data_IF_680519798654
#
_entry.id   IF_680519798654
#
_cell.length_a   1.000
_cell.length_b   1.000
_cell.length_c   1.000
_cell.angle_alpha   90.00
_cell.angle_beta   90.00
_cell.angle_gamma   90.00
#
_symmetry.space_group_name_H-M   'P 1'
#
loop_
_entity.id
_entity.type
_entity.pdbx_description
1 polymer ?
#
# COMPACT_ATOMS: atom_id res chain seq x y z
N UNK A 1 18.48 16.86 3.95
CA UNK A 1 18.58 16.17 2.33
C UNK A 1 18.24 14.87 2.80
N UNK A 2 17.32 13.73 1.99
CA UNK A 2 16.98 12.84 2.43
C UNK A 2 18.24 12.00 1.08
N UNK A 3 18.95 11.50 1.54
CA UNK A 3 20.22 10.90 0.75
C UNK A 3 19.62 9.61 -0.08
N UNK A 4 19.43 9.93 -1.68
CA UNK A 4 19.08 8.87 -2.18
C UNK A 4 19.58 7.47 -2.54
N UNK A 5 20.87 6.98 -1.19
CA UNK A 5 21.45 5.90 -1.36
C UNK A 5 21.03 4.78 -0.47
N UNK A 6 20.63 5.11 0.75
CA UNK A 6 19.83 4.08 1.41
C UNK A 6 18.67 3.61 0.56
N UNK A 7 17.84 4.53 -0.13
CA UNK A 7 16.48 3.62 -0.87
C UNK A 7 16.80 2.80 -2.11
N UNK A 8 18.45 2.69 -2.35
CA UNK A 8 18.98 1.81 -3.41
C UNK A 8 19.17 0.24 -2.79
N UNK A 9 19.68 0.23 -1.51
CA UNK A 9 19.82 -0.79 -0.63
C UNK A 9 18.37 -1.52 0.15
N UNK A 10 17.46 -0.63 0.75
CA UNK A 10 17.12 -1.02 1.81
C UNK A 10 15.43 0.11 1.28
N UNK A 11 14.53 -0.42 1.32
CA UNK A 11 13.13 0.26 1.72
C UNK A 11 13.46 0.98 2.44
N UNK A 12 13.29 2.17 2.53
CA UNK A 12 12.80 3.92 2.97
C UNK A 12 11.59 4.72 3.16
N UNK A 13 11.49 5.31 4.29
CA UNK A 13 10.12 5.65 4.17
C UNK A 13 10.58 7.15 4.07
N UNK A 14 11.96 7.47 3.85
CA UNK A 14 12.37 9.32 3.39
C UNK A 14 13.20 8.48 1.92
N UNK A 15 13.53 9.27 1.20
CA UNK A 15 14.14 9.51 -0.22
C UNK A 15 13.62 10.58 -1.13
N UNK A 16 14.05 11.00 -2.59
CA UNK A 16 13.25 11.51 -3.15
C UNK A 16 12.39 10.40 -4.39
N UNK A 17 11.82 11.41 -4.54
CA UNK A 17 10.69 10.31 -5.83
C UNK A 17 9.79 11.21 -6.39
N UNK A 18 10.42 11.78 -7.63
CA UNK A 18 9.02 12.57 -7.95
C UNK A 18 7.60 12.21 -7.99
N UNK A 19 7.31 11.14 -7.69
CA UNK A 19 5.80 10.43 -8.15
C UNK A 19 5.39 9.78 -6.43
N UNK A 20 5.97 10.75 -5.26
CA UNK A 20 5.50 10.46 -4.19
C UNK A 20 4.17 10.85 -3.72
N UNK A 21 3.04 9.36 -2.88
CA UNK A 21 1.99 10.34 -3.07
C UNK A 21 1.90 11.06 -1.71
N UNK A 22 0.69 11.76 -2.38
CA UNK A 22 0.39 13.15 -1.40
C UNK A 22 0.51 12.69 0.27
N UNK A 23 -0.36 11.73 0.55
CA UNK A 23 -0.41 11.35 2.15
C UNK A 23 0.88 11.17 2.45
N UNK A 24 1.55 10.33 1.60
CA UNK A 24 2.84 9.66 2.59
C UNK A 24 3.82 11.18 2.50
N UNK A 25 3.68 12.16 1.57
CA UNK A 25 4.49 13.30 1.42
C UNK A 25 3.67 13.76 3.11
N UNK A 26 2.35 14.29 3.09
CA UNK A 26 2.22 14.74 4.07
C UNK A 26 2.31 14.27 5.73
N UNK A 27 2.19 12.59 5.77
CA UNK A 27 3.31 12.26 7.00
C UNK A 27 4.35 12.46 7.40
N UNK A 28 4.77 12.64 6.30
CA UNK A 28 6.46 12.74 6.51
C UNK A 28 6.91 14.41 6.69
N UNK A 29 6.29 15.44 6.67
CA UNK A 29 5.78 16.57 6.66
C UNK A 29 5.60 17.16 7.71
N UNK A 30 4.33 16.30 8.58
CA UNK A 30 4.25 16.54 9.69
C UNK A 30 4.32 15.30 10.78
N UNK A 31 4.77 14.66 11.06
CA UNK A 31 5.08 13.39 11.52
C UNK A 31 6.60 13.00 11.98
N UNK A 32 7.52 13.28 10.58
CA UNK A 32 8.89 12.72 10.94
C UNK A 32 9.95 13.60 10.11
N UNK A 33 9.34 15.00 10.07
CA UNK A 33 10.62 16.07 9.47
C UNK A 33 10.85 16.64 10.83
N UNK A 34 10.14 17.53 11.10
CA UNK A 34 10.48 18.52 12.53
C UNK A 34 10.53 17.93 13.69
N UNK A 35 9.38 17.18 14.18
CA UNK A 35 8.75 16.03 15.80
C UNK A 35 8.73 14.92 15.33
N UNK A 36 9.24 13.92 15.53
CA UNK A 36 9.99 12.58 15.07
C UNK A 36 7.92 11.95 16.18
N UNK A 37 7.47 11.25 15.61
CA UNK A 37 6.54 10.80 16.84
C UNK A 37 6.07 9.27 16.19
N UNK A 38 6.69 8.99 17.60
CA UNK A 38 7.13 7.52 17.81
C UNK A 38 5.55 6.33 17.26
N UNK A 39 4.66 6.67 17.37
CA UNK A 39 3.03 6.38 17.02
C UNK A 39 3.39 6.12 15.39
N UNK A 40 3.86 6.91 14.55
CA UNK A 40 4.06 6.87 13.14
C UNK A 40 5.31 6.21 12.47
N UNK A 41 6.40 6.29 13.66
CA UNK A 41 7.23 5.90 13.17
C UNK A 41 6.95 3.67 13.38
N UNK A 42 6.30 3.36 14.42
CA UNK A 42 5.60 2.34 14.85
C UNK A 42 4.94 1.67 13.82
N UNK A 43 3.81 2.40 13.32
CA UNK A 43 3.11 2.08 12.20
C UNK A 43 3.64 1.92 11.01
N UNK A 44 4.90 2.52 10.66
CA UNK A 44 5.10 2.87 9.21
C UNK A 44 6.50 1.50 9.53
N UNK A 45 6.37 0.68 10.43
CA UNK A 45 7.18 -0.41 10.05
C UNK A 45 8.82 0.26 10.62
N UNK A 46 9.41 1.35 11.16
CA UNK A 46 10.78 1.60 10.43
C UNK A 46 11.01 0.71 11.73
N UNK A 47 12.17 -0.14 11.39
CA UNK A 47 12.77 -0.84 12.14
C UNK A 47 13.93 -0.41 12.36
N UNK A 48 14.73 0.49 12.18
CA UNK A 48 15.77 1.43 12.03
C UNK A 48 15.98 2.57 11.35
N UNK A 49 16.83 3.40 12.39
CA UNK A 49 17.25 5.01 12.05
C UNK A 49 18.76 4.96 11.75
N UNK A 50 18.80 5.46 10.91
CA UNK A 50 20.22 5.84 10.84
C UNK A 50 21.03 7.45 11.54
N UNK A 51 21.43 7.47 12.12
CA UNK A 51 22.29 8.68 13.22
C UNK A 51 23.36 8.81 12.42
N UNK A 52 24.10 9.83 12.10
CA UNK A 52 25.37 10.39 12.43
C UNK A 52 26.21 10.74 13.43
N UNK A 53 27.08 10.48 13.68
CA UNK A 53 27.88 10.17 14.71
C UNK A 53 28.73 11.78 14.57
N UNK A 54 29.09 11.91 15.54
CA UNK A 54 29.76 13.59 15.79
C UNK A 54 31.20 13.27 15.10
N UNK A 55 32.06 11.87 14.81
CA UNK A 55 32.73 11.65 14.08
C UNK A 55 32.25 11.82 12.56
N UNK A 56 31.13 11.90 11.84
CA UNK A 56 30.57 11.80 10.47
C UNK A 56 30.68 9.77 10.32
N UNK A 57 30.83 9.24 11.11
CA UNK A 57 30.38 7.88 11.03
C UNK A 57 29.15 7.75 11.01
N UNK A 58 28.29 6.63 10.04
CA UNK A 58 26.64 6.18 10.16
C UNK A 58 26.74 5.06 11.41
N UNK A 59 25.38 5.28 12.29
CA UNK A 59 24.93 4.34 13.18
C UNK A 59 23.61 3.78 12.75
N UNK A 60 23.23 2.83 13.11
CA UNK A 60 21.87 2.21 12.83
C UNK A 60 21.34 2.44 14.67
N UNK A 61 19.91 2.36 14.66
CA UNK A 61 19.45 2.32 15.99
C UNK A 61 18.65 1.37 15.57
N UNK A 62 18.14 0.17 16.55
CA UNK A 62 17.40 -0.38 15.91
C UNK A 62 15.61 0.03 17.07
N UNK A 63 14.62 -0.10 16.48
CA UNK A 63 13.46 0.44 16.73
C UNK A 63 12.34 -0.68 16.94
N UNK A 64 12.79 -1.53 18.59
CA UNK A 64 12.35 -2.83 18.86
C UNK A 64 10.60 -2.26 18.89
N UNK A 65 9.54 -1.33 19.08
CA UNK A 65 8.15 -1.04 18.74
C UNK A 65 7.34 -0.71 17.75
N UNK A 66 8.56 -1.11 16.63
CA UNK A 66 8.14 -0.93 15.03
C UNK A 66 7.12 -2.33 15.30
N UNK A 67 5.20 -2.16 14.69
CA UNK A 67 4.27 -2.82 14.92
C UNK A 67 4.24 -3.91 13.87
N UNK A 68 5.59 -4.05 13.02
CA UNK A 68 5.83 -5.35 12.09
C UNK A 68 4.93 -4.56 10.48
N UNK A 69 4.59 -5.80 9.95
CA UNK A 69 4.32 -5.57 8.51
C UNK A 69 2.47 -5.79 8.42
N UNK A 70 1.94 -6.35 9.54
CA UNK A 70 0.35 -6.53 10.10
C UNK A 70 0.38 -6.39 11.21
N UNK A 71 -0.95 -5.99 11.83
CA UNK A 71 -1.21 -6.08 12.69
C UNK A 71 -2.57 -6.19 12.95
N UNK A 72 -3.27 -6.80 14.24
CA UNK A 72 -4.99 -6.56 14.28
C UNK A 72 -5.12 -5.56 15.30
N UNK A 73 -6.44 -5.10 15.19
CA UNK A 73 -6.55 -4.00 16.55
C UNK A 73 -8.28 -3.81 16.79
N UNK A 74 -8.71 -3.48 17.93
CA UNK A 74 -9.47 -3.96 18.64
C UNK A 74 -10.46 -2.79 18.25
N UNK A 75 -10.36 -1.67 18.28
CA UNK A 75 -11.44 -0.43 17.54
C UNK A 75 -10.67 0.21 16.38
N UNK A 76 -11.58 0.24 15.57
CA UNK A 76 -12.20 1.58 15.08
C UNK A 76 -12.59 2.93 14.70
N UNK A 77 -11.98 3.59 14.93
CA UNK A 77 -12.16 5.19 15.36
C UNK A 77 -12.52 6.24 14.05
N UNK A 78 -13.91 6.65 14.05
CA UNK A 78 -14.15 7.50 12.68
C UNK A 78 -13.94 8.89 13.18
N UNK A 79 -13.17 9.49 12.04
CA UNK A 79 -12.45 10.95 12.03
C UNK A 79 -13.23 11.12 11.18
N UNK A 80 -13.56 13.21 11.89
CA UNK A 80 -14.23 14.37 10.99
C UNK A 80 -13.61 14.54 9.84
N UNK A 81 -12.47 14.50 9.48
CA UNK A 81 -11.69 14.87 8.07
C UNK A 81 -10.24 14.40 8.32
N UNK A 82 -9.55 14.36 6.90
CA UNK A 82 -8.04 14.08 7.11
C UNK A 82 -6.98 14.85 7.85
N UNK A 83 -7.52 16.00 8.15
CA UNK A 83 -7.05 16.63 9.26
C UNK A 83 -6.81 15.97 10.43
N UNK A 84 -8.05 15.43 10.95
CA UNK A 84 -8.44 15.21 12.43
C UNK A 84 -7.54 13.76 12.77
N UNK A 85 -7.50 13.14 11.53
CA UNK A 85 -6.88 12.02 11.04
C UNK A 85 -6.00 11.96 11.71
N UNK A 86 -5.09 12.59 10.72
CA UNK A 86 -3.38 13.03 10.88
C UNK A 86 -3.18 13.26 12.31
N UNK A 87 -3.70 14.65 12.77
CA UNK A 87 -2.86 15.16 14.12
C UNK A 87 -2.95 14.28 15.14
N UNK A 88 -4.59 13.26 15.14
CA UNK A 88 -4.22 12.22 16.18
C UNK A 88 -3.98 11.34 16.13
N UNK A 89 -3.01 10.77 15.12
CA UNK A 89 -2.10 9.66 15.09
C UNK A 89 -0.56 9.68 15.83
N UNK A 90 -0.83 10.93 16.60
CA UNK A 90 0.85 11.17 17.27
C UNK A 90 -0.03 10.72 18.61
N UNK A 91 -1.42 10.77 19.23
CA UNK A 91 -1.76 10.40 20.78
C UNK A 91 -2.94 9.19 20.67
N UNK A 92 -3.50 8.82 19.39
CA UNK A 92 -3.92 7.32 19.91
C UNK A 92 -3.02 5.90 19.95
N UNK A 93 -3.42 5.10 21.00
CA UNK A 93 -2.67 4.02 20.97
C UNK A 93 -3.29 3.31 19.21
N UNK A 94 -2.18 3.46 18.34
CA UNK A 94 -2.48 3.09 16.88
C UNK A 94 -2.09 1.20 17.00
N UNK A 95 -1.20 0.72 18.23
CA UNK A 95 -1.17 -0.76 18.03
C UNK A 95 -2.37 -1.55 18.43
N UNK A 96 -3.45 -0.66 19.13
CA UNK A 96 -4.90 -1.25 19.06
C UNK A 96 -5.77 -0.53 18.62
N UNK A 97 -5.71 0.71 18.03
CA UNK A 97 -6.84 1.41 17.12
C UNK A 97 -6.25 1.74 16.00
N UNK A 98 -7.10 1.77 15.13
CA UNK A 98 -7.56 2.02 13.16
C UNK A 98 -7.51 3.65 13.86
N UNK A 99 -7.25 4.89 13.02
CA UNK A 99 -7.95 6.00 12.53
C UNK A 99 -8.62 5.93 11.09
N UNK A 100 -10.13 6.29 10.71
CA UNK A 100 -10.25 6.69 9.62
C UNK A 100 -11.28 7.19 9.68
N UNK A 101 -11.03 8.20 8.11
CA UNK A 101 -12.44 8.60 7.12
C UNK A 101 -13.40 7.98 6.74
N UNK A 102 -13.12 6.59 5.92
CA UNK A 102 -13.84 5.73 5.69
C UNK A 102 -15.07 5.14 6.45
N UNK A 103 -16.19 4.84 6.02
CA UNK A 103 -17.46 4.02 6.55
C UNK A 103 -17.51 2.90 6.61
N UNK A 104 -16.81 2.53 8.05
CA UNK A 104 -16.72 1.07 8.12
C UNK A 104 -17.71 0.03 8.93
N UNK A 105 -18.81 -0.97 8.80
CA UNK A 105 -19.53 -1.29 9.42
C UNK A 105 -19.20 -1.57 10.57
N UNK A 106 -18.55 -1.91 11.55
CA UNK A 106 -18.09 -2.59 12.53
C UNK A 106 -17.12 -1.46 12.89
N UNK A 107 -17.17 -1.36 14.54
CA UNK A 107 -15.77 -0.67 14.91
C UNK A 107 -15.37 -1.25 15.86
N UNK A 108 -15.64 -2.04 16.72
CA UNK A 108 -15.45 -2.91 17.54
C UNK A 108 -15.20 -4.36 17.28
N UNK A 109 -14.06 -5.09 17.90
CA UNK A 109 -13.00 -6.17 17.48
C UNK A 109 -12.65 -6.73 18.87
N UNK A 110 -13.45 -8.40 19.23
CA UNK A 110 -12.63 -8.77 20.15
C UNK A 110 -11.29 -9.58 19.72
N UNK A 111 -10.39 -9.35 20.34
CA UNK A 111 -9.14 -10.38 19.78
C UNK A 111 -8.87 -10.96 21.28
N UNK A 112 -8.62 -12.45 20.76
CA UNK A 112 -8.08 -13.49 21.86
C UNK A 112 -6.27 -13.88 22.10
N UNK A 113 -6.18 -14.71 22.47
CA UNK A 113 -4.52 -15.07 22.40
C UNK A 113 -4.08 -16.08 21.06
N UNK A 114 -5.27 -16.56 20.42
CA UNK A 114 -5.36 -17.69 19.03
C UNK A 114 -5.23 -16.21 18.24
N UNK A 115 -5.68 -15.34 18.32
CA UNK A 115 -6.01 -13.98 17.15
C UNK A 115 -4.43 -14.10 16.66
N UNK A 116 -4.37 -14.64 15.47
CA UNK A 116 -2.49 -14.01 14.55
C UNK A 116 -2.71 -14.17 13.29
N UNK A 117 -1.84 -12.96 12.90
CA UNK A 117 -1.72 -12.85 11.00
C UNK A 117 -0.49 -12.44 11.03
N UNK A 118 0.34 -12.92 10.08
CA UNK A 118 1.51 -12.40 9.37
C UNK A 118 1.73 -12.55 7.87
N UNK A 119 2.87 -11.80 7.39
CA UNK A 119 3.41 -11.58 6.25
C UNK A 119 3.94 -12.98 6.19
N UNK A 120 3.63 -13.83 4.77
CA UNK A 120 4.31 -14.70 4.01
C UNK A 120 5.13 -14.59 2.98
N UNK A 121 5.00 -13.83 2.03
CA UNK A 121 5.75 -13.52 0.91
C UNK A 121 5.33 -12.17 0.48
N UNK A 122 6.62 -11.06 0.38
CA UNK A 122 6.47 -9.97 -0.32
C UNK A 122 6.91 -9.90 -1.26
N UNK A 123 6.41 -9.41 -2.62
CA UNK A 123 6.85 -9.27 -3.82
C UNK A 123 6.27 -7.32 -4.50
N UNK A 124 7.29 -7.06 -5.09
CA UNK A 124 6.60 -5.73 -5.50
C UNK A 124 5.08 -5.82 -6.07
N UNK A 125 4.42 -6.59 -6.40
CA UNK A 125 2.86 -6.48 -7.23
C UNK A 125 2.54 -7.39 -6.63
N UNK A 126 2.91 -8.24 -5.36
CA UNK A 126 2.11 -9.49 -4.81
C UNK A 126 2.07 -9.15 -3.10
N UNK A 127 1.72 -9.19 -2.18
CA UNK A 127 1.53 -9.37 -0.80
C UNK A 127 0.54 -10.46 -0.17
N UNK A 128 1.13 -11.93 0.59
CA UNK A 128 0.79 -12.61 0.92
C UNK A 128 0.60 -12.87 2.74
N UNK A 129 -0.77 -12.50 3.01
CA UNK A 129 -0.37 -13.15 4.52
C UNK A 129 -1.41 -14.20 4.53
N UNK A 130 -1.24 -14.73 6.03
CA UNK A 130 -2.05 -15.93 6.86
C UNK A 130 -2.32 -15.02 7.98
N UNK A 131 -3.89 -15.27 7.97
CA UNK A 131 -4.28 -15.66 9.67
C UNK A 131 -4.87 -16.53 9.63
N UNK A 132 -5.43 -16.36 11.50
CA UNK A 132 -6.16 -17.29 12.23
C UNK A 132 -7.09 -16.24 13.38
N UNK A 133 -7.68 -15.83 13.43
CA UNK A 133 -8.91 -15.44 13.98
C UNK A 133 -10.23 -16.19 14.57
N UNK A 134 -10.88 -16.16 15.73
CA UNK A 134 -11.85 -16.40 15.97
C UNK A 134 -13.00 -15.89 15.88
N UNK A 135 -12.76 -14.75 16.08
CA UNK A 135 -14.39 -13.53 15.58
C UNK A 135 -13.68 -12.76 14.64
N UNK A 136 -14.56 -12.23 13.83
CA UNK A 136 -14.58 -11.03 12.61
C UNK A 136 -13.05 -9.87 13.38
N UNK A 137 -12.34 -9.63 12.63
CA UNK A 137 -11.26 -8.79 13.12
C UNK A 137 -10.84 -7.72 12.29
N UNK A 138 -10.40 -7.21 12.38
CA UNK A 138 -10.10 -5.98 11.52
C UNK A 138 -8.42 -5.87 11.59
N UNK A 139 -7.40 -5.73 10.75
CA UNK A 139 -6.78 -6.05 10.36
C UNK A 139 -5.71 -4.98 9.89
N UNK A 140 -4.71 -4.14 10.20
CA UNK A 140 -3.88 -3.15 9.38
C UNK A 140 -2.52 -3.53 8.72
N UNK A 141 -2.10 -3.28 7.91
CA UNK A 141 -1.33 -3.14 7.16
C UNK A 141 -0.63 -2.07 6.93
N UNK A 142 0.82 -2.23 7.27
CA UNK A 142 2.04 -0.97 6.94
C UNK A 142 2.49 -1.29 5.32
N UNK A 143 1.24 -0.97 4.61
CA UNK A 143 1.68 -0.93 3.37
C UNK A 143 0.82 0.50 2.53
N UNK A 144 1.20 1.69 1.96
CA UNK A 144 0.62 2.27 1.46
C UNK A 144 -0.30 1.69 0.84
N UNK A 145 -1.94 2.76 1.26
CA UNK A 145 -3.12 2.87 0.62
C UNK A 145 -3.07 3.47 -0.63
N UNK A 146 -3.14 2.67 -1.87
CA UNK A 146 -3.28 3.10 -2.98
C UNK A 146 -5.00 2.68 -4.05
N UNK A 147 -5.64 3.71 -4.18
CA UNK A 147 -6.76 3.17 -4.76
C UNK A 147 -6.76 2.59 -6.07
N UNK A 148 -5.84 3.03 -6.90
CA UNK A 148 -5.54 2.61 -8.17
C UNK A 148 -4.90 1.39 -8.53
N UNK A 149 -4.89 0.07 -8.13
CA UNK A 149 -4.38 -1.05 -9.26
C UNK A 149 -4.23 -1.95 -7.85
N UNK A 150 -4.22 -1.49 -6.63
CA UNK A 150 -4.36 -2.54 -5.60
C UNK A 150 -6.03 -3.38 -5.89
N UNK A 151 -5.89 -4.63 -5.24
CA UNK A 151 -6.84 -5.58 -5.18
C UNK A 151 -6.50 -6.23 -3.74
N UNK A 152 -7.20 -6.79 -2.97
CA UNK A 152 -7.34 -7.60 -1.97
C UNK A 152 -8.29 -8.57 -2.39
N UNK A 153 -7.81 -10.13 -2.19
CA UNK A 153 -8.73 -11.33 -1.89
C UNK A 153 -8.28 -12.02 -0.49
N UNK A 154 -9.53 -12.50 0.02
CA UNK A 154 -9.61 -13.74 1.26
C UNK A 154 -9.80 -14.68 0.49
N UNK A 155 -9.01 -16.18 0.74
CA UNK A 155 -9.23 -17.26 -0.05
C UNK A 155 -9.68 -16.97 -1.33
N UNK A 156 -8.89 -16.20 -2.18
CA UNK A 156 -9.31 -16.25 -3.06
C UNK A 156 -10.26 -15.15 -4.17
N UNK A 157 -11.43 -14.86 -3.42
CA UNK A 157 -12.51 -14.12 -3.72
C UNK A 157 -12.08 -12.71 -2.96
N UNK A 158 -12.53 -11.90 -4.27
CA UNK A 158 -12.26 -10.49 -4.06
C UNK A 158 -13.13 -9.46 -3.06
N UNK A 159 -12.30 -8.69 -2.31
CA UNK A 159 -13.17 -7.85 -0.80
C UNK A 159 -12.12 -6.95 -0.88
N UNK A 160 -13.06 -5.60 -0.11
CA UNK A 160 -12.99 -4.38 -0.24
C UNK A 160 -12.00 -4.13 0.69
N UNK A 161 -10.65 -3.23 0.61
CA UNK A 161 -9.89 -2.89 1.58
C UNK A 161 -10.05 -1.16 1.92
N UNK A 162 -9.95 -0.84 3.48
CA UNK A 162 -10.35 0.39 3.71
C UNK A 162 -8.73 1.15 3.46
N UNK A 163 -9.00 2.62 3.54
CA UNK A 163 -7.47 3.25 4.26
C UNK A 163 -7.90 3.54 5.45
N UNK A 164 -6.78 3.45 6.47
CA UNK A 164 -7.12 3.64 7.78
C UNK A 164 -5.62 4.23 7.88
N UNK A 165 -5.29 5.24 8.97
CA UNK A 165 -4.18 5.42 10.00
C UNK A 165 -3.69 6.44 8.65
N UNK A 166 -4.58 7.28 8.19
CA UNK A 166 -4.10 8.52 7.03
C UNK A 166 -3.87 7.81 6.05
N UNK A 167 -2.96 6.68 5.72
CA UNK A 167 -2.37 6.27 4.30
C UNK A 167 -2.33 4.85 4.46
N UNK A 168 -2.27 4.04 5.31
CA UNK A 168 -2.32 2.18 5.36
C UNK A 168 -3.23 1.70 4.84
N UNK A 169 -3.43 0.78 5.06
CA UNK A 169 -4.56 -0.70 4.36
C UNK A 169 -4.97 -0.96 5.74
N UNK A 170 -6.79 -1.39 5.09
CA UNK A 170 -6.95 -1.76 6.59
C UNK A 170 -8.28 -2.82 5.93
N UNK A 171 -7.98 -4.18 6.74
CA UNK A 171 -9.20 -5.20 5.71
C UNK A 171 -9.98 -5.73 7.23
N UNK A 172 -11.32 -6.23 7.01
CA UNK A 172 -12.15 -6.35 7.25
C UNK A 172 -12.05 -8.34 7.19
N UNK A 173 -11.56 -8.83 8.54
CA UNK A 173 -11.39 -10.42 8.28
C UNK A 173 -12.34 -10.91 8.89
N UNK A 174 -13.38 -12.01 7.94
CA UNK A 174 -14.25 -13.23 8.99
C UNK A 174 -13.02 -14.03 9.80
N UNK A 175 -14.41 -14.73 10.81
CA UNK A 175 -13.54 -15.52 11.91
C UNK A 175 -13.15 -16.98 10.71
N UNK A 176 -12.26 -17.57 11.39
CA UNK A 176 -11.51 -18.76 10.36
C UNK A 176 -10.17 -18.46 10.24
N UNK A 177 -9.29 -19.16 9.75
CA UNK A 177 -8.25 -19.00 8.87
C UNK A 177 -8.14 -19.18 7.44
N UNK A 178 -7.50 -17.95 7.11
CA UNK A 178 -7.60 -17.44 5.64
C UNK A 178 -5.96 -17.01 5.05
N UNK A 179 -6.17 -17.61 3.89
CA UNK A 179 -5.19 -16.58 3.50
C UNK A 179 -5.19 -15.16 2.47
N UNK A 180 -4.72 -14.06 3.00
CA UNK A 180 -4.83 -12.96 2.62
C UNK A 180 -3.82 -12.61 1.15
N UNK A 181 -4.41 -12.02 0.15
CA UNK A 181 -3.44 -11.68 -1.22
C UNK A 181 -3.85 -10.48 -1.34
N UNK A 182 -3.12 -9.07 -1.40
CA UNK A 182 -3.01 -7.86 -2.45
C UNK A 182 -2.53 -8.30 -3.39
N UNK A 183 -2.84 -7.85 -4.42
CA UNK A 183 -2.40 -7.65 -6.07
C UNK A 183 -2.97 -6.57 -6.73
N UNK A 184 -1.22 -6.04 -7.31
CA UNK A 184 -1.38 -4.56 -8.02
C UNK A 184 -1.74 -4.92 -9.70
N UNK A 185 -3.21 -4.69 -9.84
CA UNK A 185 -3.40 -5.04 -11.36
C UNK A 185 -4.25 -3.78 -11.66
N UNK A 186 -3.42 -2.45 -11.72
CA UNK A 186 -4.16 -1.49 -12.63
C UNK A 186 -4.68 -1.69 -14.04
N UNK A 187 -5.96 -1.22 -13.98
CA UNK A 187 -7.16 -1.59 -15.13
C UNK A 187 -6.31 -0.79 -16.61
N UNK A 188 -5.69 0.65 -16.12
CA UNK A 188 -4.97 1.47 -17.13
C UNK A 188 -3.79 0.68 -17.90
N UNK A 189 -2.98 -0.04 -17.22
CA UNK A 189 -2.01 -0.68 -17.85
C UNK A 189 -2.70 -2.09 -18.60
N UNK A 190 -3.85 -2.49 -18.33
CA UNK A 190 -4.50 -3.10 -19.19
C UNK A 190 -5.20 -2.81 -20.00
N UNK A 191 -6.05 -1.74 -20.56
CA UNK A 191 -6.75 -0.87 -21.29
C UNK A 191 -5.40 -0.19 -22.03
N UNK A 192 -4.42 0.05 -21.78
CA UNK A 192 -3.57 0.49 -22.67
C UNK A 192 -2.82 -0.12 -23.54
N UNK A 193 -2.77 -1.47 -22.91
CA UNK A 193 -1.70 -2.51 -23.65
C UNK A 193 -2.55 -3.16 -24.88
N UNK A 194 -4.23 -3.54 -24.82
CA UNK A 194 -5.37 -3.47 -25.70
C UNK A 194 -5.29 -2.01 -26.82
N UNK A 195 -5.21 -1.13 -26.46
CA UNK A 195 -5.08 0.36 -27.39
C UNK A 195 -3.66 0.08 -28.49
N UNK A 196 -2.78 -0.26 -27.35
CA UNK A 196 -1.51 -0.50 -28.41
C UNK A 196 -1.47 -1.47 -28.66
N UNK A 197 -1.68 -2.58 -28.97
CA UNK A 197 -2.10 -4.06 -29.65
C UNK A 197 -2.88 -3.51 -30.75
N UNK A 198 -4.15 -2.89 -30.67
CA UNK A 198 -4.98 -2.58 -31.55
C UNK A 198 -4.08 -1.37 -32.78
N UNK A 199 -3.54 -0.74 -32.02
CA UNK A 199 -2.68 -0.17 -33.17
C UNK A 199 -1.09 -0.50 -33.80
N UNK A 200 -0.83 -1.48 -33.32
CA UNK A 200 -0.15 -2.32 -33.71
C UNK A 200 -0.82 -3.05 -35.05
N UNK A 201 -2.13 -3.79 -35.04
CA UNK A 201 -2.61 -4.48 -35.91
C UNK A 201 -3.13 -3.11 -36.93
N UNK A 202 -3.40 -2.17 -36.58
CA UNK A 202 -3.74 -1.33 -37.85
C UNK A 202 -2.65 -0.70 -38.57
N UNK A 203 -1.89 -0.48 -37.81
CA UNK A 203 -0.26 -0.26 -38.36
C UNK A 203 -0.02 -1.24 -39.46
N UNK A 204 0.26 -1.89 -39.13
CA UNK A 204 0.69 -3.21 -39.98
C UNK A 204 -0.32 -3.66 -41.17
N UNK A 205 -1.73 -3.73 -40.91
CA UNK A 205 -2.57 -3.43 -41.81
C UNK A 205 -2.37 -2.77 -42.66
N UNK A 206 -1.93 -1.68 -42.62
CA UNK A 206 -1.73 -0.20 -43.38
C UNK A 206 -0.45 -0.59 -44.06
N UNK A 207 0.47 -0.85 -43.73
CA UNK A 207 1.78 -1.67 -44.12
C UNK A 207 1.68 -2.12 -45.49
N UNK A 208 0.57 -3.72 -45.38
CA UNK A 208 0.44 -5.19 -45.72
C UNK A 208 0.05 -4.08 -46.89
N UNK A 209 -1.59 -3.30 -46.84
CA UNK A 209 -2.15 -2.45 -47.79
C UNK A 209 -0.98 -1.88 -49.02
N UNK A 210 -0.23 -0.54 -48.50
CA UNK A 210 0.73 -0.24 -49.41
C UNK A 210 1.99 -1.24 -50.25
N UNK A 211 2.04 -2.80 -49.75
CA UNK A 211 2.94 -3.61 -50.99
C UNK A 211 1.63 -4.40 -51.93
N UNK A 212 0.49 -4.30 -51.50
CA UNK A 212 -0.53 -4.95 -52.44
C UNK A 212 -0.77 -3.87 -54.00
N UNK A 213 -0.13 -4.70 -54.90
CA UNK A 213 -0.27 -4.03 -56.18
C UNK A 213 -1.67 -3.28 -56.79
N UNK A 214 -1.69 -1.72 -56.78
CA UNK A 214 -2.73 -1.56 -57.80
C UNK A 214 -3.74 -2.03 -58.83
N UNK A 215 -2.69 -2.92 -59.40
CA UNK A 215 -3.34 -3.33 -60.42
C UNK A 215 -4.19 -4.49 -60.17
N UNK A 216 -4.73 -4.89 -58.87
CA UNK A 216 -5.94 -5.88 -58.64
C UNK A 216 -7.09 -5.31 -58.67
N UNK A 217 -7.19 -3.61 -58.19
CA UNK A 217 -8.65 -3.34 -58.31
C UNK A 217 -9.14 -2.51 -59.98
N UNK A 218 -9.74 -3.72 -60.67
CA UNK A 218 -10.11 -3.36 -61.92
C UNK A 218 -11.04 -2.16 -61.93
N UNK A 219 -10.64 -0.70 -62.10
CA UNK A 219 -10.98 0.48 -61.81
C UNK A 219 -10.73 0.71 -63.82
N UNK A 220 -11.74 -0.06 -64.54
CA UNK A 220 -11.92 0.37 -66.06
C UNK A 220 -12.01 1.79 -66.39
N UNK A 221 -11.37 2.39 -66.70
CA UNK A 221 -11.99 3.78 -66.96
C UNK A 221 -12.39 3.69 -68.82
#
# INVERSE_FOLDING_TARGET
MAHARTTYFHNTVGGYHGAKPHRMQALYDYHLSKTISPNVVNMLNIKYTLQTAEDGSLTAGVNPSAFGNVWLVEEIISCSSADDEIQRLASEDLLRKALTTDNISQNQFALDSLSQISLVSHKANELKYRTTVSSTSFAVFSEMYYPHGWKSFINGEEVSHYRVNYALRGLLIPAGTHEILFRFEPDVIARGSRIRLAGYGIFSLIVLLFFVPLKRFGLKQ
#
